data_IF_551049876087
#
_entry.id   IF_551049876087
#
_cell.length_a   1.000
_cell.length_b   1.000
_cell.length_c   1.000
_cell.angle_alpha   90.00
_cell.angle_beta   90.00
_cell.angle_gamma   90.00
#
_symmetry.space_group_name_H-M   'P 1'
#
loop_
_entity.id
_entity.type
_entity.pdbx_description
1 polymer ?
#
# COMPACT_ATOMS: atom_id res chain seq x y z
N UNK A 1 21.59 -10.48 -16.21
CA UNK A 1 20.83 -10.43 -15.07
C UNK A 1 20.04 -9.68 -14.04
N UNK A 2 19.87 -9.99 -12.90
CA UNK A 2 18.90 -10.26 -12.72
C UNK A 2 17.76 -9.09 -11.98
N UNK A 3 16.87 -8.98 -12.21
CA UNK A 3 16.06 -8.18 -11.73
C UNK A 3 15.56 -8.25 -10.57
N UNK A 4 15.68 -7.07 -10.01
CA UNK A 4 15.64 -7.00 -8.04
C UNK A 4 14.19 -6.64 -7.96
N UNK A 5 13.36 -7.99 -7.37
CA UNK A 5 11.90 -7.18 -7.13
C UNK A 5 11.99 -6.77 -5.47
N UNK A 6 11.32 -5.95 -5.29
CA UNK A 6 10.88 -5.31 -3.92
C UNK A 6 9.49 -5.36 -3.77
N UNK A 7 9.95 -5.94 -1.94
CA UNK A 7 7.89 -6.09 -1.63
C UNK A 7 7.94 -4.85 -0.49
N UNK A 8 6.68 -4.35 -1.02
CA UNK A 8 6.49 -3.22 0.02
C UNK A 8 5.33 -3.66 0.71
N UNK A 9 5.09 -2.77 1.79
CA UNK A 9 3.57 -2.87 2.37
C UNK A 9 3.49 -1.51 2.88
N UNK A 10 2.58 -1.29 2.46
CA UNK A 10 1.54 0.05 3.00
C UNK A 10 0.56 -0.41 4.20
N UNK A 11 0.04 0.35 5.41
CA UNK A 11 -0.89 0.30 6.16
C UNK A 11 -1.27 1.90 6.39
N UNK A 12 -2.52 1.78 5.99
CA UNK A 12 -3.49 3.07 5.96
C UNK A 12 -4.80 2.96 6.93
N UNK A 13 -4.71 3.57 7.48
CA UNK A 13 -6.22 3.97 8.63
C UNK A 13 -7.01 5.60 8.73
N UNK A 14 -7.68 5.16 8.26
CA UNK A 14 -8.99 6.83 8.26
C UNK A 14 -10.63 6.22 8.74
N UNK A 15 -11.12 7.01 8.45
CA UNK A 15 -12.19 6.89 8.65
C UNK A 15 -13.10 6.27 7.67
N UNK A 16 -13.87 5.40 8.14
CA UNK A 16 -14.67 4.57 6.87
C UNK A 16 -15.40 5.27 6.08
N UNK A 17 -15.02 4.92 4.68
CA UNK A 17 -15.85 5.77 3.81
C UNK A 17 -15.46 5.11 2.52
N UNK A 18 -16.80 5.30 1.42
CA UNK A 18 -16.83 4.91 0.33
C UNK A 18 -15.35 4.49 -0.68
N UNK A 19 -14.91 3.41 -0.91
CA UNK A 19 -13.80 3.28 -2.52
C UNK A 19 -12.13 3.60 -1.68
N UNK A 20 -12.14 3.37 -0.17
CA UNK A 20 -10.85 3.39 -0.30
C UNK A 20 -9.98 2.41 -0.74
N UNK A 21 -10.48 1.05 -0.54
CA UNK A 21 -9.78 0.19 -1.26
C UNK A 21 -9.35 0.07 -2.79
N UNK A 22 -10.24 0.67 -3.90
CA UNK A 22 -10.67 0.97 -5.07
C UNK A 22 -9.44 1.79 -5.45
N UNK A 23 -9.39 3.12 -5.12
CA UNK A 23 -8.33 3.85 -4.74
C UNK A 23 -7.29 3.53 -4.57
N UNK A 24 -6.58 3.01 -3.39
CA UNK A 24 -5.62 2.58 -3.39
C UNK A 24 -5.14 1.46 -4.50
N UNK A 25 -5.91 0.40 -4.58
CA UNK A 25 -5.73 -0.41 -5.72
C UNK A 25 -5.54 -0.08 -6.84
N UNK A 26 -6.48 0.56 -7.54
CA UNK A 26 -6.17 1.84 -8.45
C UNK A 26 -4.79 2.09 -8.35
N UNK A 27 -4.14 3.25 -7.55
CA UNK A 27 -2.92 3.62 -7.59
C UNK A 27 -1.88 2.60 -7.97
N UNK A 28 -2.00 1.45 -7.04
CA UNK A 28 -0.54 0.44 -7.10
C UNK A 28 -0.81 -0.17 -8.68
N UNK A 29 -2.01 0.02 -9.29
CA UNK A 29 -2.28 -1.10 -10.35
C UNK A 29 -1.66 0.28 -11.80
N UNK A 30 -1.81 1.30 -11.63
CA UNK A 30 -1.53 2.24 -12.25
C UNK A 30 0.44 1.86 -12.23
N UNK A 31 0.86 2.01 -11.28
CA UNK A 31 2.63 2.29 -11.35
C UNK A 31 2.95 0.31 -11.55
N UNK A 32 2.02 -0.13 -11.78
CA UNK A 32 2.39 -1.51 -12.17
C UNK A 32 2.96 -2.72 -11.14
N UNK A 33 2.45 -2.07 -9.82
CA UNK A 33 2.72 -2.75 -8.30
C UNK A 33 1.74 -4.31 -8.66
N UNK A 34 1.98 -4.97 -7.66
CA UNK A 34 1.58 -6.41 -7.50
C UNK A 34 1.39 -6.86 -6.34
N UNK A 35 -0.24 -6.62 -5.92
CA UNK A 35 -0.84 -6.82 -4.50
C UNK A 35 -0.52 -8.38 -4.17
N UNK A 36 0.42 -8.71 -3.69
CA UNK A 36 0.64 -10.33 -2.74
C UNK A 36 -0.61 -10.39 -1.58
N UNK A 37 -0.46 -9.38 -0.99
CA UNK A 37 -1.75 -9.54 0.53
C UNK A 37 -2.30 -8.13 0.89
N UNK A 38 -3.22 -8.90 0.88
CA UNK A 38 -4.56 -7.58 2.05
C UNK A 38 -5.32 -8.37 2.46
N UNK A 39 -4.82 -7.61 3.81
CA UNK A 39 -6.11 -7.35 4.98
C UNK A 39 -6.60 -6.24 5.22
N UNK A 40 -8.07 -6.19 5.96
CA UNK A 40 -8.85 -4.84 5.95
C UNK A 40 -9.36 -5.70 6.99
N UNK A 41 -9.56 -4.33 7.95
CA UNK A 41 -10.55 -4.72 9.57
C UNK A 41 -10.66 -2.97 8.98
N UNK A 42 -12.92 -3.48 9.58
CA UNK A 42 -13.34 -2.17 10.02
C UNK A 42 -13.90 -2.12 11.10
N UNK A 43 -13.66 -1.18 12.02
CA UNK A 43 -14.00 -1.33 14.02
C UNK A 43 -14.67 -0.20 13.21
N UNK A 44 -16.17 -1.05 14.03
CA UNK A 44 -17.45 -0.55 13.88
C UNK A 44 -17.87 0.26 14.93
N UNK A 45 -17.59 0.42 15.74
CA UNK A 45 -17.76 1.04 17.04
C UNK A 45 -17.58 2.46 16.82
N UNK A 46 -16.14 2.16 16.53
CA UNK A 46 -15.33 3.69 15.99
C UNK A 46 -15.63 4.69 15.00
N UNK A 47 -15.81 3.81 13.85
CA UNK A 47 -16.26 3.87 12.28
C UNK A 47 -14.91 4.06 11.72
N UNK A 48 -13.60 3.40 11.91
CA UNK A 48 -12.43 3.61 11.38
C UNK A 48 -12.04 2.47 10.74
N UNK A 49 -11.43 2.48 9.81
CA UNK A 49 -10.99 1.44 8.42
C UNK A 49 -9.45 1.55 8.75
N UNK A 50 -9.03 0.15 8.55
CA UNK A 50 -7.48 -0.13 8.40
C UNK A 50 -7.41 -1.41 7.32
N UNK A 51 -6.16 -1.12 6.97
CA UNK A 51 -5.86 -1.66 5.45
C UNK A 51 -4.02 -1.75 6.01
N UNK A 52 -4.40 -3.51 5.22
CA UNK A 52 -2.23 -3.56 5.23
C UNK A 52 -2.22 -4.01 3.86
N UNK A 53 -1.82 -3.78 3.10
CA UNK A 53 -1.28 -4.62 1.61
C UNK A 53 0.32 -4.48 1.42
N UNK A 54 0.20 -5.82 1.14
CA UNK A 54 1.90 -6.19 0.68
C UNK A 54 1.54 -5.99 -0.56
N UNK A 55 2.26 -5.36 -1.76
CA UNK A 55 3.12 -5.34 -3.14
C UNK A 55 4.10 -5.83 -3.75
N UNK A 56 4.45 -6.40 -4.69
CA UNK A 56 6.10 -6.16 -5.05
C UNK A 56 6.27 -5.15 -6.31
N UNK A 57 7.39 -4.52 -6.24
CA UNK A 57 7.38 -3.37 -7.53
C UNK A 57 8.53 -4.03 -7.84
N UNK A 58 8.27 -3.65 -9.13
CA UNK A 58 8.83 -4.46 -10.63
C UNK A 58 10.19 -2.79 -10.71
N UNK A 59 10.19 -1.78 -10.60
CA UNK A 59 10.75 -1.14 -11.29
C UNK A 59 11.40 0.20 -9.93
N UNK A 60 11.85 -0.18 -9.48
CA UNK A 60 11.95 0.88 -7.87
C UNK A 60 12.47 2.13 -8.71
N UNK A 61 12.64 2.47 -9.72
CA UNK A 61 12.75 4.05 -10.43
C UNK A 61 11.62 4.97 -10.01
N UNK A 62 10.54 3.87 -9.90
CA UNK A 62 9.01 4.31 -9.76
C UNK A 62 8.47 4.64 -8.26
N UNK A 63 9.13 4.05 -7.21
CA UNK A 63 9.15 4.26 -6.07
C UNK A 63 8.78 5.71 -5.40
N UNK A 64 9.62 6.39 -5.42
CA UNK A 64 9.62 7.91 -5.26
C UNK A 64 7.87 8.37 -5.98
N UNK A 65 7.77 8.19 -7.00
CA UNK A 65 6.68 8.81 -7.27
C UNK A 65 5.40 8.12 -6.89
N UNK A 66 5.45 7.04 -7.11
CA UNK A 66 4.02 6.18 -5.98
C UNK A 66 3.92 6.73 -4.53
N UNK A 67 5.26 7.20 -4.00
CA UNK A 67 5.01 7.27 -2.34
C UNK A 67 4.41 8.52 -2.47
N UNK A 68 4.89 9.74 -3.33
CA UNK A 68 4.49 10.62 -3.73
C UNK A 68 2.61 10.44 -4.07
N UNK A 69 2.18 9.97 -4.36
CA UNK A 69 0.89 9.82 -4.89
C UNK A 69 0.04 9.38 -3.67
N UNK A 70 0.51 8.06 -3.17
CA UNK A 70 0.24 7.74 -1.98
C UNK A 70 -0.30 8.62 -1.02
N UNK A 71 0.89 9.45 -0.72
CA UNK A 71 0.81 10.87 0.14
C UNK A 71 -0.44 11.69 -0.25
N UNK A 72 -0.69 12.13 -1.51
CA UNK A 72 -1.67 12.44 -1.59
C UNK A 72 -3.09 11.77 -2.26
N UNK A 73 -2.75 10.51 -2.02
CA UNK A 73 -4.36 9.85 -1.42
C UNK A 73 -4.46 9.98 -0.50
N UNK A 74 -3.49 9.51 0.62
CA UNK A 74 -3.72 9.83 2.13
C UNK A 74 -4.57 11.23 2.84
N UNK A 75 -3.82 12.08 2.06
CA UNK A 75 -4.29 13.70 2.49
C UNK A 75 -5.87 13.66 1.68
N UNK A 76 -6.21 12.96 0.61
CA UNK A 76 -7.46 13.16 0.46
C UNK A 76 -8.15 12.82 1.43
N UNK A 77 -8.06 11.34 1.73
CA UNK A 77 -8.55 10.76 2.49
C UNK A 77 -8.53 11.19 4.09
N UNK A 78 -8.27 12.17 4.49
CA UNK A 78 -7.76 11.96 5.63
C UNK A 78 -7.25 11.12 6.21
N UNK A 79 -6.27 10.22 6.05
CA UNK A 79 -5.63 9.08 6.62
C UNK A 79 -4.15 9.11 7.08
N UNK A 80 -4.14 8.46 7.92
CA UNK A 80 -2.39 8.16 8.43
C UNK A 80 -2.19 6.87 7.13
N UNK A 81 -0.80 7.05 6.59
CA UNK A 81 -0.08 6.16 5.80
C UNK A 81 1.11 5.56 6.24
N UNK A 82 1.65 4.53 6.10
CA UNK A 82 2.81 4.25 6.13
C UNK A 82 3.24 3.03 5.11
N UNK A 83 4.28 3.47 4.55
CA UNK A 83 5.08 2.95 3.69
C UNK A 83 6.46 2.21 3.96
N UNK A 84 7.03 1.10 3.96
CA UNK A 84 8.16 0.31 4.58
C UNK A 84 8.05 -0.88 3.47
N UNK A 85 9.63 -1.16 3.20
CA UNK A 85 9.91 -2.30 2.59
C UNK A 85 9.87 -3.69 3.11
N UNK A 86 9.77 -4.15 2.84
CA UNK A 86 10.06 -5.92 3.78
C UNK A 86 11.07 -6.10 2.81
N UNK A 87 12.25 -6.28 3.76
CA UNK A 87 13.69 -7.29 3.75
C UNK A 87 13.12 -8.90 3.33
N UNK A 88 13.42 -9.39 2.25
CA UNK A 88 13.02 -10.65 1.46
C UNK A 88 14.03 -11.46 2.15
N UNK A 89 15.05 -11.36 2.89
CA UNK A 89 15.73 -12.14 3.20
C UNK A 89 15.35 -13.37 3.52
N UNK A 90 15.16 -13.90 3.54
CA UNK A 90 14.78 -14.75 3.88
C UNK A 90 14.48 -15.55 3.75
N UNK A 91 14.06 -15.80 3.65
CA UNK A 91 14.06 -16.41 3.17
C UNK A 91 13.98 -17.83 3.97
N UNK A 92 13.75 -17.33 3.61
CA UNK A 92 13.05 -18.19 4.07
C UNK A 92 13.07 -19.03 3.39
N UNK A 93 13.07 -19.22 3.55
CA UNK A 93 12.61 -20.48 3.81
C UNK A 93 12.83 -20.60 3.90
#
# INVERSE_FOLDING_TARGET
>A
MLNKIETHVLKLSCKDQVGIVSKISTLLAKFKCNIVESKQFTDQQNGNFFIRQSFTLYDSSTLSKLEKNLNLLSNELNAELLLAEIENSMNTV
#
